data_IF_854423835877
#
_entry.id   IF_854423835877
#
_cell.length_a   1.000
_cell.length_b   1.000
_cell.length_c   1.000
_cell.angle_alpha   90.00
_cell.angle_beta   90.00
_cell.angle_gamma   90.00
#
_symmetry.space_group_name_H-M   'P 1'
#
loop_
_entity.id
_entity.type
_entity.pdbx_description
1 polymer ?
#
# COMPACT_ATOMS: atom_id res chain seq x y z
N UNK A 1 -8.82 -19.87 13.95
CA UNK A 1 -8.47 -21.36 13.62
C UNK A 1 -7.06 -20.95 13.47
N UNK A 2 -5.93 -21.59 14.50
CA UNK A 2 -4.90 -21.09 14.43
C UNK A 2 -3.84 -22.38 13.66
N UNK A 3 -3.62 -22.04 12.33
CA UNK A 3 -3.31 -23.30 11.76
C UNK A 3 -1.41 -23.21 11.94
N UNK A 4 -1.09 -23.66 12.36
CA UNK A 4 0.92 -23.57 12.48
C UNK A 4 1.13 -23.26 10.57
N UNK A 5 2.18 -22.39 10.49
CA UNK A 5 2.67 -21.35 9.51
C UNK A 5 3.26 -22.37 8.57
N UNK A 6 4.06 -23.34 9.36
CA UNK A 6 4.88 -23.99 8.36
C UNK A 6 3.70 -25.76 7.62
N UNK A 7 2.43 -25.88 8.35
CA UNK A 7 1.73 -26.54 7.76
C UNK A 7 0.53 -26.22 6.61
N UNK A 8 0.56 -24.53 7.33
CA UNK A 8 -0.49 -23.39 6.05
C UNK A 8 0.54 -23.47 4.48
N UNK A 9 1.92 -23.67 5.05
CA UNK A 9 2.52 -23.40 3.70
C UNK A 9 2.60 -25.21 2.79
N UNK A 10 2.44 -26.39 3.95
CA UNK A 10 2.09 -27.14 3.15
C UNK A 10 0.84 -27.45 2.46
N UNK A 11 -0.14 -26.99 3.09
CA UNK A 11 -1.31 -27.51 2.65
C UNK A 11 -1.64 -26.30 1.42
N UNK A 12 -0.99 -25.12 1.41
CA UNK A 12 -1.20 -24.47 0.37
C UNK A 12 -0.04 -23.71 0.03
N UNK A 13 0.64 -24.52 -0.89
CA UNK A 13 1.72 -23.72 -1.46
C UNK A 13 1.61 -22.58 -2.75
N UNK A 14 0.55 -22.32 -2.82
CA UNK A 14 0.20 -21.57 -3.66
C UNK A 14 0.23 -19.78 -2.92
N UNK A 15 -0.06 -20.08 -1.89
CA UNK A 15 0.22 -18.90 -0.55
C UNK A 15 0.92 -18.97 0.29
N UNK A 16 1.92 -19.77 -0.07
CA UNK A 16 3.11 -19.63 1.18
C UNK A 16 3.79 -18.34 1.00
N UNK A 17 3.85 -17.72 -0.09
CA UNK A 17 3.93 -16.58 -0.19
C UNK A 17 3.71 -15.21 0.76
N UNK A 18 2.07 -15.60 1.26
CA UNK A 18 1.65 -14.56 2.20
C UNK A 18 1.95 -14.96 3.65
N UNK A 19 2.49 -16.07 3.30
CA UNK A 19 2.43 -16.55 5.10
C UNK A 19 3.82 -16.20 5.62
N UNK A 20 5.24 -16.48 4.26
CA UNK A 20 6.48 -15.86 4.18
C UNK A 20 6.58 -14.36 4.63
N UNK A 21 5.79 -13.72 3.84
CA UNK A 21 5.75 -11.85 4.28
C UNK A 21 5.31 -11.86 5.44
N UNK A 22 3.64 -12.74 6.47
CA UNK A 22 3.19 -12.03 8.20
C UNK A 22 3.95 -13.30 9.12
N UNK A 23 4.58 -14.02 8.38
CA UNK A 23 5.23 -14.96 9.81
C UNK A 23 6.48 -14.01 10.09
N UNK A 24 6.63 -13.58 11.44
CA UNK A 24 7.50 -12.89 12.40
C UNK A 24 8.34 -12.91 13.41
N UNK A 25 7.96 -14.32 13.88
CA UNK A 25 8.42 -14.02 15.51
C UNK A 25 9.46 -14.95 15.65
N UNK A 26 10.16 -15.94 14.40
CA UNK A 26 11.08 -16.81 14.37
C UNK A 26 12.10 -17.10 13.73
N UNK A 27 11.34 -15.97 12.24
CA UNK A 27 11.94 -16.06 10.51
C UNK A 27 13.48 -14.62 10.54
N UNK A 28 14.52 -15.18 10.72
CA UNK A 28 15.34 -14.40 10.25
C UNK A 28 14.43 -13.03 8.43
N UNK A 29 14.06 -13.94 8.07
CA UNK A 29 13.58 -13.47 6.55
C UNK A 29 11.92 -13.36 6.19
N UNK A 30 11.18 -12.52 7.53
CA UNK A 30 10.49 -11.64 7.07
C UNK A 30 10.86 -10.50 6.26
N UNK A 31 11.36 -10.58 5.00
CA UNK A 31 12.31 -9.42 4.71
C UNK A 31 11.59 -8.09 4.33
N UNK A 32 10.30 -7.47 4.65
CA UNK A 32 9.93 -6.41 4.85
C UNK A 32 9.92 -6.18 6.36
N UNK A 33 9.72 -6.88 7.34
CA UNK A 33 9.47 -6.03 8.73
C UNK A 33 11.30 -6.26 9.32
N UNK A 34 12.27 -6.70 8.61
CA UNK A 34 13.80 -7.24 8.83
C UNK A 34 13.92 -5.94 8.45
N UNK A 35 13.67 -5.14 6.94
CA UNK A 35 14.15 -4.40 6.00
C UNK A 35 13.76 -3.06 6.93
N UNK A 36 12.70 -2.99 7.27
CA UNK A 36 12.21 -1.78 8.16
C UNK A 36 13.05 -2.17 9.64
N UNK A 37 12.93 -2.95 10.20
CA UNK A 37 14.12 -2.46 11.87
C UNK A 37 15.23 -2.48 11.38
N UNK A 38 16.06 -3.16 10.21
CA UNK A 38 16.99 -2.77 10.38
C UNK A 38 17.23 -1.29 10.01
N UNK A 39 16.24 -1.11 9.40
CA UNK A 39 16.17 0.86 8.41
C UNK A 39 16.04 1.65 9.71
N UNK A 40 15.10 1.16 11.06
CA UNK A 40 14.70 1.89 11.87
C UNK A 40 15.71 1.92 12.72
N UNK A 41 16.58 1.30 13.20
CA UNK A 41 17.82 0.91 14.16
C UNK A 41 19.16 1.43 13.39
N UNK A 42 19.53 1.96 11.86
CA UNK A 42 20.47 2.78 11.05
C UNK A 42 19.93 3.34 9.67
N UNK A 43 19.30 4.66 10.12
CA UNK A 43 18.48 5.46 9.13
C UNK A 43 20.05 5.89 7.93
N UNK A 44 21.32 6.10 8.39
CA UNK A 44 21.77 6.62 7.55
C UNK A 44 22.77 5.43 6.20
N UNK A 45 21.90 4.37 6.51
CA UNK A 45 21.53 3.39 5.29
C UNK A 45 21.08 4.02 4.24
N UNK A 46 19.85 4.78 4.50
CA UNK A 46 19.29 5.59 3.62
C UNK A 46 20.46 6.61 2.39
N UNK A 47 21.40 7.08 3.03
CA UNK A 47 22.06 7.52 2.02
C UNK A 47 22.92 6.95 1.02
N UNK A 48 22.84 5.54 1.02
CA UNK A 48 23.10 4.44 0.04
C UNK A 48 22.18 4.37 -1.22
N UNK A 49 21.22 5.09 -1.06
CA UNK A 49 19.92 5.17 -1.91
C UNK A 49 20.59 6.60 -3.46
N UNK A 50 20.49 5.48 -4.52
CA UNK A 50 20.71 6.57 -5.33
C UNK A 50 19.52 7.97 -5.75
N UNK A 51 18.56 8.17 -4.50
CA UNK A 51 17.74 9.04 -4.75
C UNK A 51 18.22 10.03 -3.06
N UNK A 52 18.34 11.55 -3.18
CA UNK A 52 18.46 11.92 -1.99
C UNK A 52 17.34 12.13 -0.81
N UNK A 53 16.11 12.03 -1.35
CA UNK A 53 15.19 11.59 -0.33
C UNK A 53 14.04 10.31 -0.47
N UNK A 54 13.49 9.81 0.07
CA UNK A 54 12.69 9.06 0.28
C UNK A 54 11.40 8.96 1.20
N UNK A 55 10.13 8.75 1.58
CA UNK A 55 9.14 8.10 2.26
C UNK A 55 9.92 8.12 3.87
N UNK A 56 10.79 7.25 3.77
CA UNK A 56 11.94 7.05 5.28
C UNK A 56 12.27 8.04 5.71
N UNK A 57 13.25 8.59 4.95
CA UNK A 57 14.13 9.88 5.45
C UNK A 57 13.02 10.63 6.18
N UNK A 58 11.83 10.92 5.39
CA UNK A 58 10.49 12.29 6.37
C UNK A 58 10.18 11.34 7.78
N UNK A 59 9.57 9.98 7.34
CA UNK A 59 9.02 9.18 8.76
C UNK A 59 10.08 9.20 9.93
N UNK A 60 11.52 9.28 9.63
CA UNK A 60 13.03 9.38 10.74
C UNK A 60 13.31 9.93 11.17
N UNK A 61 12.65 11.88 10.61
CA UNK A 61 12.83 12.66 11.23
C UNK A 61 11.98 13.04 12.70
N UNK A 62 12.91 13.38 13.63
CA UNK A 62 11.84 13.66 15.08
C UNK A 62 11.61 15.09 14.74
N UNK A 63 11.65 16.08 13.78
CA UNK A 63 11.10 17.43 13.76
C UNK A 63 9.87 16.97 13.24
N UNK A 64 9.72 16.13 12.32
CA UNK A 64 8.31 15.37 11.75
C UNK A 64 6.77 15.54 12.48
N UNK A 65 7.48 15.09 14.44
CA UNK A 65 6.53 14.74 15.13
C UNK A 65 6.38 15.63 16.02
N UNK A 66 5.20 16.18 16.21
CA UNK A 66 4.63 16.53 17.27
C UNK A 66 5.17 16.49 19.27
N UNK A 67 5.55 15.10 18.93
CA UNK A 67 6.38 14.91 20.19
C UNK A 67 7.73 14.39 20.11
N UNK A 68 8.15 15.26 19.40
CA UNK A 68 9.52 15.08 19.05
C UNK A 68 10.80 13.84 19.21
N UNK A 69 9.90 12.85 18.89
CA UNK A 69 10.33 11.43 19.21
C UNK A 69 9.94 10.70 17.41
N UNK A 70 10.91 9.80 17.18
CA UNK A 70 10.59 9.05 16.00
C UNK A 70 9.50 7.51 16.23
N UNK A 71 8.91 7.45 15.41
CA UNK A 71 8.07 6.02 15.43
C UNK A 71 8.85 4.72 15.77
N UNK A 72 8.18 3.94 16.64
CA UNK A 72 8.96 2.65 16.39
C UNK A 72 9.14 1.50 15.26
N UNK A 73 10.15 1.13 14.99
CA UNK A 73 10.37 -0.11 13.75
C UNK A 73 8.65 -0.57 13.63
N UNK A 74 8.05 -1.32 14.77
CA UNK A 74 6.97 -1.61 14.64
C UNK A 74 6.18 -0.45 14.27
N UNK A 75 5.69 0.17 14.42
CA UNK A 75 4.71 1.18 13.51
C UNK A 75 5.16 1.15 12.58
N UNK A 76 6.66 1.78 12.37
CA UNK A 76 6.77 1.85 10.59
C UNK A 76 6.61 0.84 9.82
N UNK A 77 6.52 -0.78 10.50
CA UNK A 77 6.32 -1.33 9.50
C UNK A 77 4.93 -1.96 9.29
N UNK A 78 3.95 -1.90 10.28
CA UNK A 78 2.75 -1.29 9.81
C UNK A 78 2.02 -0.65 8.54
N UNK A 79 2.76 0.94 8.87
CA UNK A 79 2.56 1.41 7.93
C UNK A 79 3.32 1.26 6.56
N UNK A 80 4.18 0.79 6.17
CA UNK A 80 5.11 0.28 5.36
C UNK A 80 3.88 -1.01 4.36
N UNK A 81 3.64 -2.05 5.46
CA UNK A 81 2.64 -2.71 5.23
C UNK A 81 1.15 -2.35 4.47
N UNK A 82 0.39 -1.40 5.41
CA UNK A 82 -0.46 -0.72 4.67
C UNK A 82 -0.24 -0.32 3.35
N UNK A 83 0.68 1.11 3.01
CA UNK A 83 1.09 1.42 1.87
C UNK A 83 1.40 0.01 1.01
N UNK A 84 2.26 -1.12 1.26
CA UNK A 84 2.55 -2.02 -0.15
C UNK A 84 1.27 -2.22 -0.46
N UNK A 85 0.23 -2.65 0.46
CA UNK A 85 -0.95 -3.66 0.44
C UNK A 85 -1.96 -2.61 -0.40
N UNK A 86 -2.19 -1.66 -0.08
CA UNK A 86 -3.00 -0.42 -0.94
C UNK A 86 -2.42 -0.09 -1.95
N UNK A 87 -1.57 0.36 -1.97
CA UNK A 87 -0.92 0.42 -3.52
C UNK A 87 -0.59 -0.89 -4.57
N UNK A 88 -0.56 -2.04 -4.23
CA UNK A 88 -0.45 -3.38 -4.39
C UNK A 88 -1.59 -3.67 -5.34
N UNK A 89 -2.70 -3.79 -4.43
CA UNK A 89 -3.59 -4.74 -5.05
C UNK A 89 -4.89 -3.37 -6.15
N UNK A 90 -5.37 -2.09 -5.44
CA UNK A 90 -5.45 -1.22 -6.42
C UNK A 90 -4.69 -0.63 -7.41
N UNK A 91 -3.95 -0.82 -7.49
CA UNK A 91 -3.25 -0.62 -9.29
C UNK A 91 -3.31 -1.91 -10.00
N UNK A 92 -3.06 -3.46 -9.12
CA UNK A 92 -3.17 -4.17 -10.32
C UNK A 92 -4.06 -4.60 -10.61
N UNK A 93 -5.40 -4.55 -9.66
CA UNK A 93 -6.60 -4.21 -10.16
C UNK A 93 -7.23 -3.31 -11.61
N UNK A 94 -6.78 -2.41 -11.36
CA UNK A 94 -6.95 -1.36 -12.52
C UNK A 94 -6.18 -1.38 -13.70
N UNK A 95 -5.06 -2.10 -13.17
CA UNK A 95 -3.82 -2.41 -14.19
C UNK A 95 -4.50 -3.45 -15.25
N UNK A 96 -5.09 -4.88 -14.52
CA UNK A 96 -5.35 -6.08 -15.04
C UNK A 96 -6.33 -6.01 -15.82
N UNK A 97 -7.26 -5.13 -15.41
CA UNK A 97 -8.90 -4.05 -16.12
C UNK A 97 -8.50 -3.74 -17.73
N UNK A 98 -7.61 -2.79 -17.31
CA UNK A 98 -7.20 -1.33 -18.37
C UNK A 98 -6.52 -2.27 -19.46
N UNK A 99 -5.81 -3.37 -19.31
CA UNK A 99 -5.17 -4.29 -20.12
C UNK A 99 -6.20 -4.89 -21.15
N UNK A 100 -7.39 -5.00 -20.85
CA UNK A 100 -8.25 -5.88 -21.46
C UNK A 100 -8.96 -5.16 -23.03
N UNK A 101 -8.94 -3.33 -22.38
CA UNK A 101 -8.95 -2.51 -23.55
C UNK A 101 -7.80 -2.27 -24.20
N UNK A 102 -6.84 -2.67 -23.38
CA UNK A 102 -5.58 -1.65 -24.22
C UNK A 102 -4.90 -2.88 -24.68
N UNK A 103 -4.75 -4.06 -24.90
CA UNK A 103 -3.96 -5.76 -25.01
C UNK A 103 -3.17 -5.03 -26.80
N UNK A 104 -4.01 -4.87 -27.59
CA UNK A 104 -3.43 -4.07 -28.75
C UNK A 104 -3.04 -2.79 -29.16
N UNK A 105 -3.16 -2.05 -28.10
CA UNK A 105 -2.74 -0.72 -28.45
C UNK A 105 -1.73 0.33 -27.80
N UNK A 106 -0.80 -0.75 -27.16
CA UNK A 106 0.21 0.04 -26.32
C UNK A 106 1.38 -1.29 -26.83
N UNK A 107 2.55 -0.57 -27.69
CA UNK A 107 3.58 -0.92 -28.23
C UNK A 107 5.05 -1.09 -26.58
N UNK A 108 5.35 -1.94 -26.37
CA UNK A 108 6.15 -2.07 -25.01
C UNK A 108 7.95 -1.55 -25.47
N UNK A 109 8.45 -1.25 -26.39
CA UNK A 109 9.47 -0.84 -26.87
C UNK A 109 10.09 0.53 -26.51
N UNK A 110 9.49 1.20 -25.81
CA UNK A 110 9.94 2.39 -25.27
C UNK A 110 8.35 2.63 -24.19
N UNK A 111 8.61 3.31 -23.11
CA UNK A 111 7.78 3.44 -21.74
C UNK A 111 7.85 5.23 -21.98
N UNK A 112 6.69 5.43 -22.17
CA UNK A 112 6.30 6.85 -22.29
C UNK A 112 6.89 7.65 -21.21
N UNK A 113 7.31 8.63 -21.39
CA UNK A 113 7.13 9.75 -19.99
C UNK A 113 6.04 10.06 -19.30
N UNK A 114 5.90 10.23 -18.21
CA UNK A 114 4.87 10.56 -16.97
C UNK A 114 3.58 11.98 -18.02
N UNK A 115 4.44 13.35 -18.33
CA UNK A 115 3.57 13.98 -19.49
C UNK A 115 3.09 13.58 -20.55
N UNK A 116 4.01 12.99 -21.35
CA UNK A 116 3.33 11.89 -22.50
C UNK A 116 1.90 11.13 -22.27
N UNK A 117 2.10 10.67 -21.38
CA UNK A 117 0.93 9.44 -20.87
C UNK A 117 0.46 10.76 -20.68
N UNK A 118 -0.30 11.75 -19.96
CA UNK A 118 -0.97 12.46 -19.28
C UNK A 118 -1.53 13.05 -20.53
N UNK A 119 -1.07 12.98 -21.68
CA UNK A 119 -1.94 13.51 -23.05
C UNK A 119 -2.79 12.37 -23.89
N UNK A 120 -2.52 11.21 -23.18
CA UNK A 120 -3.38 10.03 -23.68
C UNK A 120 -4.64 10.34 -23.36
N UNK A 121 -5.64 10.67 -24.18
CA UNK A 121 -7.47 11.42 -23.75
C UNK A 121 -7.84 9.54 -23.79
N UNK A 122 -7.43 8.49 -24.27
CA UNK A 122 -8.49 7.03 -24.37
C UNK A 122 -7.42 6.40 -22.94
N UNK A 123 -6.37 6.50 -23.04
CA UNK A 123 -5.73 5.72 -21.56
C UNK A 123 -6.32 6.13 -20.68
N UNK A 124 -6.70 8.04 -20.67
CA UNK A 124 -7.07 8.46 -19.69
C UNK A 124 -8.86 8.06 -19.42
N UNK A 125 -9.16 7.75 -20.29
CA UNK A 125 -10.53 7.52 -20.34
C UNK A 125 -10.86 5.83 -20.02
N UNK A 126 -10.05 5.24 -20.53
CA UNK A 126 -9.84 3.59 -19.73
C UNK A 126 -10.07 3.73 -18.68
N UNK A 127 -8.36 4.03 -18.11
CA UNK A 127 -8.04 4.18 -16.72
C UNK A 127 -8.96 4.62 -15.70
N UNK A 128 -9.82 5.49 -15.79
CA UNK A 128 -11.21 6.24 -15.46
C UNK A 128 -12.11 5.54 -15.11
N UNK A 129 -12.52 4.76 -16.18
CA UNK A 129 -13.52 4.29 -16.44
C UNK A 129 -13.47 2.76 -15.88
N UNK A 130 -12.41 2.08 -16.05
CA UNK A 130 -12.12 0.51 -15.21
C UNK A 130 -12.57 0.37 -13.62
N UNK A 131 -12.38 1.22 -12.81
CA UNK A 131 -12.68 1.34 -11.69
C UNK A 131 -14.51 1.70 -10.95
N UNK A 132 -14.88 2.35 -12.49
CA UNK A 132 -16.49 2.19 -11.97
C UNK A 132 -17.20 1.03 -12.49
N UNK A 133 -16.32 -0.09 -13.47
CA UNK A 133 -16.93 -1.36 -14.29
C UNK A 133 -16.80 -2.17 -12.77
N UNK A 134 -15.77 -2.29 -12.09
CA UNK A 134 -14.86 -3.30 -11.40
C UNK A 134 -14.39 -2.50 -10.32
N UNK A 135 -15.02 -2.06 -9.04
CA UNK A 135 -14.58 -0.92 -7.77
C UNK A 135 -13.61 -1.79 -7.20
N UNK A 136 -12.64 -1.72 -6.80
CA UNK A 136 -11.79 -2.20 -5.97
C UNK A 136 -12.33 -2.37 -4.08
N UNK A 137 -13.02 -1.11 -3.68
CA UNK A 137 -14.13 -1.53 -3.11
C UNK A 137 -15.23 -1.02 -3.33
N UNK A 138 -16.29 -1.94 -3.12
CA UNK A 138 -17.33 -2.05 -3.38
C UNK A 138 -18.29 -1.56 -2.64
N UNK A 139 -17.88 -0.69 -1.48
CA UNK A 139 -18.74 -0.19 -0.40
C UNK A 139 -18.30 1.10 -0.24
N UNK A 140 -18.84 2.63 0.29
CA UNK A 140 -18.42 3.52 0.88
C UNK A 140 -17.66 2.98 2.23
N UNK A 141 -16.32 3.54 2.20
CA UNK A 141 -15.16 3.54 3.07
C UNK A 141 -16.11 4.22 4.48
N UNK A 142 -15.88 2.98 5.63
CA UNK A 142 -16.42 3.12 6.90
C UNK A 142 -15.92 4.85 7.30
N UNK A 143 -16.87 5.40 8.03
CA UNK A 143 -16.89 6.57 9.01
C UNK A 143 -16.99 6.08 10.90
N UNK A 144 -16.64 6.83 11.62
CA UNK A 144 -17.09 7.34 12.91
C UNK A 144 -17.46 8.28 13.14
N UNK A 145 -18.24 8.65 13.46
CA UNK A 145 -19.29 9.88 13.71
C UNK A 145 -18.10 10.40 14.60
N UNK A 146 -17.96 11.69 15.49
CA UNK A 146 -17.47 12.14 16.98
C UNK A 146 -17.83 12.03 17.91
N UNK A 147 -17.42 12.50 19.17
CA UNK A 147 -18.32 12.30 19.93
C UNK A 147 -19.32 13.59 20.08
N UNK A 148 -18.98 14.92 19.11
CA UNK A 148 -20.16 15.86 19.28
C UNK A 148 -21.29 15.25 18.59
N UNK A 149 -21.44 14.61 17.27
CA UNK A 149 -22.39 13.87 16.68
C UNK A 149 -22.00 14.86 15.27
N UNK A 150 -22.85 14.57 14.54
CA UNK A 150 -23.06 15.01 12.77
C UNK A 150 -24.31 15.20 12.77
N UNK A 151 -24.13 16.70 12.15
CA UNK A 151 -25.56 16.77 11.01
C UNK A 151 -25.40 16.48 9.52
N UNK A 152 -25.96 15.24 9.11
CA UNK A 152 -25.88 15.26 7.67
C UNK A 152 -26.92 15.50 7.18
N UNK A 153 -27.35 16.23 5.63
CA UNK A 153 -28.94 16.33 5.17
C UNK A 153 -29.95 16.48 6.35
N UNK A 154 -29.13 17.10 7.27
CA UNK A 154 -30.62 17.44 8.00
C UNK A 154 -30.73 16.23 9.45
N UNK A 155 -29.86 15.05 9.21
CA UNK A 155 -30.20 13.98 9.44
C UNK A 155 -28.77 14.25 10.74
N UNK A 156 -29.30 13.92 12.07
CA UNK A 156 -28.18 13.85 13.51
C UNK A 156 -27.70 12.44 13.53
N UNK A 157 -26.37 12.39 13.25
CA UNK A 157 -25.66 10.66 13.84
C UNK A 157 -25.28 11.46 15.22
N UNK A 158 -25.22 9.89 16.25
CA UNK A 158 -24.48 10.33 17.20
C UNK A 158 -24.13 9.21 17.36
N UNK A 159 -22.44 9.29 18.08
CA UNK A 159 -22.05 8.13 18.88
C UNK A 159 -22.57 7.58 19.32
N UNK A 160 -22.36 5.99 19.09
CA UNK A 160 -23.21 4.47 20.03
C UNK A 160 -22.70 4.86 21.86
#
# INVERSE_FOLDING_TARGET
MNCPPNISKIISPATSGIVDLRQVRDSPSAFLRAQIEDLAKNPESLRNLPHSTTIYHELLRPEAYRSGTVSSGGSLYYEAQALLFEGADTTGLCTALSHIDLANSVSQDDAPGLYEVQKLPYLTAVLRKSPRMSPDVAYPLPRVVPSGGATIDKVLYLTE
#
